data_IF_998135613536
#
_entry.id   IF_998135613536
#
_cell.length_a   1.000
_cell.length_b   1.000
_cell.length_c   1.000
_cell.angle_alpha   90.00
_cell.angle_beta   90.00
_cell.angle_gamma   90.00
#
_symmetry.space_group_name_H-M   'P 1'
#
loop_
_entity.id
_entity.type
_entity.pdbx_description
1 polymer ?
#
# COMPACT_ATOMS: atom_id res chain seq x y z
N UNK A 1 15.72 21.20 27.35
CA UNK A 1 14.71 21.53 26.96
C UNK A 1 14.40 20.42 26.28
N UNK A 2 14.26 19.38 27.88
CA UNK A 2 13.26 17.88 27.22
C UNK A 2 11.77 17.77 27.78
N UNK A 3 11.08 18.98 27.48
CA UNK A 3 9.63 18.81 27.74
C UNK A 3 8.93 19.10 26.47
N UNK A 4 9.26 18.69 25.22
CA UNK A 4 8.18 18.50 23.90
C UNK A 4 7.74 17.29 24.05
N UNK A 5 8.40 16.25 24.28
CA UNK A 5 8.04 14.81 23.86
C UNK A 5 7.07 13.96 24.69
N UNK A 6 6.68 14.55 25.80
CA UNK A 6 5.70 14.04 26.17
C UNK A 6 4.06 13.36 26.08
N UNK A 7 3.38 14.29 25.17
CA UNK A 7 2.14 14.38 24.30
C UNK A 7 2.57 14.51 22.86
N UNK A 8 2.99 13.79 22.32
CA UNK A 8 3.11 13.24 20.82
C UNK A 8 1.55 12.66 20.64
N UNK A 9 0.74 13.62 20.36
CA UNK A 9 -0.26 12.63 19.60
C UNK A 9 -0.20 12.00 18.53
N UNK A 10 -0.70 10.91 18.86
CA UNK A 10 -0.44 9.71 17.79
C UNK A 10 -1.42 9.44 16.69
N UNK A 11 -2.87 10.45 17.12
CA UNK A 11 -3.87 10.76 16.36
C UNK A 11 -3.90 11.58 15.24
N UNK A 12 -3.08 12.66 15.44
CA UNK A 12 -1.93 13.74 14.75
C UNK A 12 -1.28 13.01 13.37
N UNK A 13 -0.65 12.00 13.87
CA UNK A 13 0.84 11.38 13.30
C UNK A 13 -0.57 10.28 12.44
N UNK A 14 -1.12 10.02 12.50
CA UNK A 14 -1.95 8.68 11.81
C UNK A 14 -2.59 9.66 10.89
N UNK A 15 -3.37 10.46 11.22
CA UNK A 15 -4.32 11.61 10.05
C UNK A 15 -3.21 11.80 9.22
N UNK A 16 -1.79 12.23 9.45
CA UNK A 16 -0.94 12.91 8.78
C UNK A 16 -0.45 11.33 7.40
N UNK A 17 -0.11 10.09 8.47
CA UNK A 17 -0.17 8.79 7.23
C UNK A 17 -0.96 8.37 6.34
N UNK A 18 -2.50 8.63 6.64
CA UNK A 18 -3.74 8.59 5.79
C UNK A 18 -3.60 9.29 4.81
N UNK A 19 -2.57 10.44 4.92
CA UNK A 19 -2.82 11.02 3.70
C UNK A 19 -1.93 10.47 2.10
N UNK A 20 -1.53 9.42 2.65
CA UNK A 20 -0.30 8.48 1.62
C UNK A 20 -1.53 8.02 0.49
N UNK A 21 -2.83 7.81 1.08
CA UNK A 21 -4.05 6.93 0.36
C UNK A 21 -4.49 8.07 -0.94
N UNK A 22 -4.97 9.31 -0.46
CA UNK A 22 -5.61 10.09 -1.18
C UNK A 22 -4.79 10.49 -2.46
N UNK A 23 -3.54 10.61 -1.91
CA UNK A 23 -2.36 11.34 -2.78
C UNK A 23 -2.12 9.79 -3.77
N UNK A 24 -2.19 8.41 -3.68
CA UNK A 24 -2.19 7.58 -4.50
C UNK A 24 -2.85 7.40 -5.41
N UNK A 25 -4.34 7.62 -4.66
CA UNK A 25 -5.53 7.83 -5.75
C UNK A 25 -5.17 8.89 -7.02
N UNK A 26 -5.01 9.35 -6.75
CA UNK A 26 -4.74 10.85 -7.68
C UNK A 26 -3.66 10.92 -8.56
N UNK A 27 -2.41 9.99 -8.26
CA UNK A 27 -1.45 10.08 -8.64
C UNK A 27 -1.88 8.48 -9.64
N UNK A 28 -2.82 7.57 -9.42
CA UNK A 28 -3.04 6.06 -9.86
C UNK A 28 -4.07 6.90 -11.15
N UNK A 29 -5.02 7.48 -10.82
CA UNK A 29 -5.24 8.36 -11.60
C UNK A 29 -4.90 9.38 -12.98
N UNK A 30 -3.87 9.86 -12.55
CA UNK A 30 -3.04 10.82 -13.25
C UNK A 30 -2.04 9.62 -14.34
N UNK A 31 -1.45 8.40 -13.81
CA UNK A 31 -1.08 8.00 -14.34
C UNK A 31 -1.98 6.64 -15.52
N UNK A 32 -3.12 6.36 -15.08
CA UNK A 32 -3.89 5.81 -15.58
C UNK A 32 -4.32 6.90 -17.36
N UNK A 33 -4.17 7.99 -17.34
CA UNK A 33 -4.84 8.33 -18.21
C UNK A 33 -3.22 8.87 -18.82
N UNK A 34 -2.24 8.91 -18.71
CA UNK A 34 -1.05 8.77 -19.39
C UNK A 34 -0.80 7.83 -19.99
N UNK A 35 -1.19 6.40 -19.73
CA UNK A 35 -1.01 5.05 -19.90
C UNK A 35 -1.65 4.57 -21.34
N UNK A 36 -3.02 5.24 -20.75
CA UNK A 36 -4.36 5.02 -21.84
C UNK A 36 -4.22 6.11 -22.98
N UNK A 37 -4.30 7.16 -22.80
CA UNK A 37 -4.13 8.46 -23.50
C UNK A 37 -2.94 9.16 -24.30
N UNK A 38 -1.83 8.82 -23.48
CA UNK A 38 -0.71 9.49 -24.00
C UNK A 38 0.51 8.55 -24.12
N UNK A 39 0.51 7.34 -23.66
CA UNK A 39 1.30 6.76 -24.94
C UNK A 39 0.34 5.54 -25.81
N UNK A 40 0.99 5.53 -26.92
CA UNK A 40 0.49 4.33 -28.12
C UNK A 40 0.08 2.98 -27.73
N UNK A 41 -0.85 2.56 -27.22
CA UNK A 41 -1.71 1.41 -26.93
C UNK A 41 -1.20 0.54 -27.90
N UNK A 42 -1.26 -0.60 -27.39
CA UNK A 42 -0.53 -1.92 -28.73
C UNK A 42 -1.97 -2.68 -29.38
N UNK A 43 -2.49 -2.83 -30.59
CA UNK A 43 -3.18 -3.45 -31.00
C UNK A 43 -3.69 -4.05 -30.30
N UNK A 44 -5.25 -4.04 -30.32
CA UNK A 44 -6.45 -4.89 -28.83
C UNK A 44 -6.23 -6.54 -29.64
N UNK A 45 -6.34 -6.68 -31.01
CA UNK A 45 -6.13 -7.86 -31.39
C UNK A 45 -4.94 -8.56 -31.00
N UNK A 46 -3.39 -8.09 -30.52
CA UNK A 46 -2.62 -8.46 -30.01
C UNK A 46 -2.17 -8.90 -28.38
N UNK A 47 -2.54 -7.56 -27.68
CA UNK A 47 -2.59 -7.79 -26.13
C UNK A 47 -4.00 -7.66 -25.83
N UNK A 48 -5.38 -8.59 -26.19
CA UNK A 48 -6.35 -8.40 -25.30
C UNK A 48 -6.54 -8.29 -23.83
N UNK A 49 -7.15 -7.32 -23.10
CA UNK A 49 -7.02 -7.00 -22.03
C UNK A 49 -6.32 -5.67 -21.25
N UNK A 50 -5.05 -4.96 -22.22
CA UNK A 50 -4.53 -4.12 -21.64
C UNK A 50 -5.03 -3.17 -20.60
N UNK A 51 -6.54 -2.43 -20.88
CA UNK A 51 -6.88 -1.50 -19.70
C UNK A 51 -7.37 -2.44 -18.54
N UNK A 52 -7.74 -3.14 -18.62
CA UNK A 52 -7.78 -4.44 -17.54
C UNK A 52 -7.02 -4.29 -16.61
N UNK A 53 -5.49 -4.57 -17.78
CA UNK A 53 -4.13 -4.94 -16.25
C UNK A 53 -4.05 -3.50 -15.94
N UNK A 54 -3.93 -2.66 -16.34
CA UNK A 54 -3.42 -1.22 -16.13
C UNK A 54 -4.49 -1.06 -15.51
N UNK A 55 -5.87 -1.47 -14.98
CA UNK A 55 -6.85 -0.92 -14.10
C UNK A 55 -6.27 -1.57 -12.66
N UNK A 56 -5.94 -3.32 -12.89
CA UNK A 56 -5.77 -3.86 -11.49
C UNK A 56 -4.90 -3.86 -11.12
N UNK A 57 -3.54 -3.19 -11.70
CA UNK A 57 -2.25 -2.40 -11.31
C UNK A 57 -2.53 -1.59 -10.45
N UNK A 58 -3.43 -0.44 -11.24
CA UNK A 58 -3.43 0.99 -10.07
C UNK A 58 -4.19 0.67 -8.57
N UNK A 59 -5.46 -0.08 -8.95
CA UNK A 59 -6.13 -1.22 -7.70
C UNK A 59 -5.12 -1.45 -7.04
N UNK A 60 -3.91 -2.37 -7.14
CA UNK A 60 -2.96 -3.15 -6.38
C UNK A 60 -2.47 -1.76 -5.57
N UNK A 61 -2.22 -0.70 -6.35
CA UNK A 61 -1.09 0.64 -5.63
C UNK A 61 -1.83 0.88 -4.54
N UNK A 62 -3.62 1.09 -4.91
CA UNK A 62 -4.29 1.87 -3.65
C UNK A 62 -4.39 0.89 -2.20
N UNK A 63 -4.48 -0.78 -2.83
CA UNK A 63 -4.73 -1.72 -1.69
C UNK A 63 -3.20 -1.48 -0.79
N UNK A 64 -1.91 -1.64 -1.21
CA UNK A 64 -0.60 -1.35 -0.62
C UNK A 64 -0.73 -0.25 0.23
N UNK A 65 -1.11 1.18 -0.69
CA UNK A 65 -1.00 1.93 -0.15
C UNK A 65 -1.92 2.31 1.63
N UNK A 66 -3.47 1.45 1.53
CA UNK A 66 -3.66 1.13 2.77
C UNK A 66 -3.06 0.83 4.18
N UNK A 67 -2.33 0.00 3.69
CA UNK A 67 -1.41 -0.56 4.33
C UNK A 67 -0.21 -0.09 4.90
N UNK A 68 0.02 1.08 3.94
CA UNK A 68 0.95 1.86 4.53
C UNK A 68 1.40 2.72 5.95
N UNK A 69 0.07 3.34 6.34
CA UNK A 69 -0.45 3.70 7.82
C UNK A 69 0.51 2.50 8.88
N UNK A 70 -0.09 1.77 8.70
CA UNK A 70 0.09 0.16 9.82
C UNK A 70 1.48 0.17 9.83
N UNK A 71 2.12 0.10 8.44
CA UNK A 71 3.90 -0.78 8.12
C UNK A 71 4.65 0.94 9.10
N UNK A 72 4.13 1.94 8.99
CA UNK A 72 4.66 3.09 9.39
C UNK A 72 4.84 3.06 11.02
N UNK A 73 3.62 2.77 11.47
CA UNK A 73 3.35 2.53 13.23
C UNK A 73 4.29 1.44 13.82
N UNK A 74 4.26 0.39 13.01
CA UNK A 74 4.69 -0.88 12.78
C UNK A 74 6.54 -0.44 13.61
N UNK A 75 7.20 0.57 12.18
CA UNK A 75 8.29 0.70 12.25
C UNK A 75 8.65 2.15 13.51
N UNK A 76 8.06 2.61 13.90
CA UNK A 76 8.00 3.73 15.01
C UNK A 76 8.12 2.76 16.36
N UNK A 77 7.10 1.69 16.44
CA UNK A 77 7.01 0.55 17.16
C UNK A 77 8.43 -0.62 17.21
N UNK A 78 9.55 0.11 16.47
CA UNK A 78 10.61 -1.09 16.69
C UNK A 78 10.66 -2.05 15.61
N UNK A 79 9.60 -2.71 14.99
CA UNK A 79 9.50 -3.68 14.00
C UNK A 79 9.57 -3.56 12.83
N UNK A 80 11.27 -3.30 12.65
CA UNK A 80 12.14 -2.77 11.39
C UNK A 80 11.87 -4.15 10.46
N UNK A 81 12.06 -5.10 10.73
CA UNK A 81 12.40 -6.93 10.69
C UNK A 81 11.20 -7.58 9.79
N UNK A 82 9.81 -6.76 10.41
CA UNK A 82 9.22 -7.38 9.73
C UNK A 82 8.23 -6.69 8.28
N UNK A 83 8.56 -5.92 7.72
CA UNK A 83 8.97 -5.05 6.66
C UNK A 83 9.71 -5.78 5.74
N UNK A 84 10.64 -6.48 5.89
CA UNK A 84 11.72 -7.12 5.13
C UNK A 84 10.82 -8.57 4.87
N UNK A 85 10.28 -9.22 5.84
CA UNK A 85 9.65 -10.25 6.05
C UNK A 85 8.57 -10.26 4.65
N UNK A 86 7.75 -9.51 5.01
CA UNK A 86 6.04 -8.64 4.43
C UNK A 86 6.79 -8.97 3.17
N UNK A 87 7.69 -7.98 3.01
CA UNK A 87 7.35 -7.29 1.25
C UNK A 87 8.33 -8.84 0.62
N UNK A 88 9.09 -9.49 1.51
CA UNK A 88 9.87 -10.44 0.72
C UNK A 88 8.81 -11.75 0.15
N UNK A 89 7.89 -12.23 1.58
CA UNK A 89 6.71 -13.28 1.38
C UNK A 89 6.27 -12.66 0.10
N UNK A 90 5.46 -11.26 0.10
CA UNK A 90 4.52 -11.01 -1.28
C UNK A 90 5.11 -10.83 -2.52
N UNK A 91 6.59 -10.62 -2.59
CA UNK A 91 6.96 -10.57 -3.55
C UNK A 91 7.96 -12.07 -4.27
N UNK A 92 7.67 -12.46 -3.39
CA UNK A 92 8.08 -14.56 -3.78
C UNK A 92 6.61 -14.90 -4.21
N UNK A 93 5.49 -14.73 -3.72
CA UNK A 93 4.44 -14.86 -3.70
C UNK A 93 3.61 -14.72 -5.33
N UNK A 94 4.09 -13.54 -5.61
CA UNK A 94 4.09 -12.66 -6.88
C UNK A 94 4.96 -13.16 -7.94
N UNK A 95 6.13 -13.40 -7.89
CA UNK A 95 7.00 -14.41 -8.86
C UNK A 95 6.09 -15.58 -8.78
N UNK A 96 5.81 -16.25 -8.02
CA UNK A 96 5.70 -18.03 -7.81
C UNK A 96 4.61 -17.98 -8.86
N UNK A 97 3.21 -17.29 -8.40
CA UNK A 97 2.05 -16.98 -8.91
C UNK A 97 1.96 -16.17 -10.74
N UNK A 98 2.90 -15.73 -11.27
CA UNK A 98 3.03 -15.26 -12.03
C UNK A 98 4.07 -16.14 -13.35
N UNK A 99 4.90 -16.81 -12.78
CA UNK A 99 5.72 -17.93 -13.74
C UNK A 99 4.35 -19.20 -13.38
N UNK A 100 3.54 -19.12 -12.84
CA UNK A 100 2.85 -20.87 -12.74
C UNK A 100 1.69 -19.90 -13.97
N UNK A 101 1.30 -18.88 -13.65
CA UNK A 101 -0.08 -18.19 -14.25
C UNK A 101 0.48 -18.23 -15.76
N UNK A 102 1.60 -17.64 -15.91
CA UNK A 102 2.33 -17.52 -17.63
C UNK A 102 2.33 -18.90 -18.29
N UNK A 103 2.99 -20.07 -17.60
CA UNK A 103 3.08 -21.32 -18.19
C UNK A 103 1.87 -21.65 -18.60
N UNK A 104 0.80 -21.18 -17.56
CA UNK A 104 -0.55 -21.96 -17.95
C UNK A 104 -1.33 -21.34 -19.01
N UNK A 105 -1.59 -19.66 -19.11
CA UNK A 105 -2.04 -19.18 -19.91
C UNK A 105 -0.60 -18.27 -20.62
N UNK A 106 -0.36 -18.93 -21.94
CA UNK A 106 0.86 -18.54 -22.69
C UNK A 106 0.50 -17.23 -23.45
N UNK A 107 -0.80 -16.51 -23.84
CA UNK A 107 -1.70 -15.75 -24.65
C UNK A 107 -2.26 -14.25 -24.39
N UNK A 108 -1.96 -14.81 -22.45
CA UNK A 108 -2.87 -13.67 -22.04
C UNK A 108 -1.79 -13.02 -20.64
N UNK A 109 -0.41 -12.68 -20.89
CA UNK A 109 0.52 -12.57 -20.09
C UNK A 109 0.24 -11.93 -19.06
N UNK A 110 -0.25 -10.65 -20.07
CA UNK A 110 -1.32 -9.26 -18.87
C UNK A 110 -1.83 -9.40 -18.13
N UNK A 111 -2.72 -10.75 -18.11
CA UNK A 111 -3.77 -11.07 -17.16
C UNK A 111 -3.42 -12.06 -15.95
N UNK A 112 -2.07 -12.81 -16.18
CA UNK A 112 -1.55 -13.60 -15.52
C UNK A 112 -0.75 -12.43 -14.66
N UNK A 113 0.22 -11.36 -15.44
CA UNK A 113 0.71 -10.43 -14.77
C UNK A 113 -0.16 -9.32 -13.41
N UNK A 114 -1.28 -9.48 -14.18
CA UNK A 114 -2.47 -8.14 -13.37
C UNK A 114 -2.84 -9.16 -11.82
N UNK A 115 -3.43 -10.16 -12.54
CA UNK A 115 -3.92 -11.72 -11.43
C UNK A 115 -2.86 -11.58 -10.10
N UNK A 116 -1.40 -11.99 -10.58
CA UNK A 116 -0.27 -12.10 -9.82
C UNK A 116 -0.21 -11.03 -8.77
N UNK A 117 -0.43 -9.65 -9.48
CA UNK A 117 0.44 -8.59 -8.72
C UNK A 117 -0.87 -7.85 -7.87
N UNK A 118 -1.99 -8.61 -8.37
CA UNK A 118 -3.38 -7.99 -7.35
C UNK A 118 -3.28 -8.58 -6.03
N UNK A 119 -3.06 -10.62 -6.15
CA UNK A 119 -2.90 -11.07 -4.93
C UNK A 119 -1.94 -10.86 -4.16
N UNK A 120 -0.74 -10.62 -4.68
CA UNK A 120 0.64 -10.27 -3.77
C UNK A 120 0.43 -8.88 -3.03
N UNK A 121 -0.37 -7.85 -3.18
CA UNK A 121 -1.13 -6.77 -3.07
C UNK A 121 -1.81 -6.99 -1.89
N UNK A 122 -3.13 -7.61 -1.62
CA UNK A 122 -3.67 -8.49 -0.78
C UNK A 122 -3.24 -8.92 0.14
N UNK A 123 -2.44 -10.33 -0.13
CA UNK A 123 -1.13 -10.39 1.02
C UNK A 123 -0.50 -9.60 1.48
N UNK A 124 0.46 -8.70 1.12
CA UNK A 124 0.97 -7.74 1.64
C UNK A 124 -0.07 -7.00 2.72
N UNK A 125 -1.34 -6.07 2.10
CA UNK A 125 -2.07 -5.44 2.80
C UNK A 125 -2.55 -6.50 4.46
N UNK A 126 -2.94 -7.42 3.77
CA UNK A 126 -3.49 -8.46 5.28
C UNK A 126 -2.86 -8.85 6.16
N UNK A 127 -1.19 -9.69 5.71
CA UNK A 127 0.11 -9.02 6.15
C UNK A 127 -0.25 -8.30 7.29
N UNK A 128 -0.15 -6.82 7.27
CA UNK A 128 0.03 -6.37 7.93
C UNK A 128 -1.10 -5.69 9.01
N UNK A 129 -2.09 -5.95 8.56
CA UNK A 129 -3.49 -5.55 9.23
C UNK A 129 -3.68 -7.01 10.24
N UNK A 130 -3.20 -8.04 9.54
CA UNK A 130 -3.08 -9.40 10.58
C UNK A 130 -2.20 -9.16 12.33
N UNK A 131 -1.17 -8.77 11.75
CA UNK A 131 -0.04 -8.09 12.88
C UNK A 131 -0.15 -7.16 13.37
N UNK A 132 -0.71 -6.13 13.26
CA UNK A 132 -1.84 -5.29 14.01
C UNK A 132 -2.98 -5.18 14.46
N UNK A 133 -3.51 -6.54 14.55
CA UNK A 133 -4.68 -6.52 15.07
C UNK A 133 -3.84 -7.94 16.29
N UNK A 134 -2.55 -8.52 15.72
CA UNK A 134 -1.92 -9.57 16.98
C UNK A 134 -1.23 -8.36 18.08
N UNK A 135 -0.58 -7.91 17.90
CA UNK A 135 0.59 -7.04 18.63
C UNK A 135 -0.30 -5.98 18.73
N UNK A 136 -0.94 -5.09 18.78
CA UNK A 136 -1.71 -3.34 18.75
C UNK A 136 -1.55 -3.67 20.49
N UNK A 137 -1.28 -4.09 21.36
CA UNK A 137 -0.40 -4.00 23.23
C UNK A 137 0.66 -3.19 22.96
N UNK A 138 1.49 -4.11 21.99
CA UNK A 138 3.23 -3.41 21.80
C UNK A 138 2.97 -2.34 20.96
N UNK A 139 2.20 -1.79 20.01
CA UNK A 139 2.51 -0.80 19.25
C UNK A 139 2.20 0.35 20.15
N UNK A 140 2.93 1.43 19.83
CA UNK A 140 2.41 2.98 20.02
C UNK A 140 0.51 3.43 20.27
N UNK A 141 0.03 2.70 19.26
CA UNK A 141 -1.07 3.14 19.69
C UNK A 141 -2.02 1.51 20.42
N UNK A 142 -2.32 2.09 21.06
CA UNK A 142 -3.26 0.78 22.09
C UNK A 142 -4.52 0.06 21.52
N UNK A 143 -5.01 0.88 20.31
CA UNK A 143 -6.57 0.81 19.65
C UNK A 143 -6.39 1.06 18.37
N UNK A 144 -7.60 -0.50 17.95
CA UNK A 144 -7.14 -0.22 16.57
C UNK A 144 -8.08 1.11 16.00
N UNK A 145 -9.24 1.74 16.56
CA UNK A 145 -9.85 2.16 16.48
C UNK A 145 -8.69 3.83 15.72
N UNK A 146 -8.23 3.88 16.57
CA UNK A 146 -6.89 5.00 16.50
C UNK A 146 -5.80 4.96 15.46
N UNK A 147 -6.04 3.49 14.79
CA UNK A 147 -5.21 3.61 13.93
C UNK A 147 -5.96 3.98 12.27
N UNK A 148 -7.24 4.47 12.44
CA UNK A 148 -7.66 5.24 11.17
C UNK A 148 -7.90 6.28 11.82
N UNK A 149 -8.26 7.21 10.79
CA UNK A 149 -7.86 9.05 10.64
C UNK A 149 -9.08 9.33 11.62
N UNK A 150 -8.82 10.46 11.97
CA UNK A 150 -10.06 11.50 13.25
C UNK A 150 -10.15 12.57 12.23
N UNK A 151 -10.82 12.51 11.23
CA UNK A 151 -11.24 13.83 10.98
C UNK A 151 -11.86 14.95 11.42
N UNK A 152 -11.77 14.92 12.64
CA UNK A 152 -12.41 16.18 13.47
C UNK A 152 -11.42 16.96 13.47
N UNK A 153 -9.80 16.28 13.84
CA UNK A 153 -8.92 17.21 14.32
C UNK A 153 -8.20 17.88 13.56
N UNK A 154 -8.31 17.52 12.12
CA UNK A 154 -7.28 18.36 11.32
C UNK A 154 -5.90 17.66 11.11
N UNK A 155 -4.77 18.50 10.32
CA UNK A 155 -4.00 18.09 9.93
C UNK A 155 -2.74 18.99 10.50
N UNK A 156 -1.99 18.41 11.31
CA UNK A 156 -0.39 19.14 12.04
C UNK A 156 0.35 19.11 11.53
N UNK A 157 1.02 20.54 10.65
CA UNK A 157 2.06 20.54 9.50
C UNK A 157 3.58 20.48 10.29
N UNK A 158 3.60 21.26 11.57
CA UNK A 158 4.41 21.33 12.55
C UNK A 158 5.36 20.00 12.78
N UNK A 159 4.35 18.66 12.47
CA UNK A 159 4.85 17.27 12.54
C UNK A 159 5.40 16.70 11.53
N UNK A 160 5.34 17.19 10.55
CA UNK A 160 5.70 16.77 9.44
C UNK A 160 7.48 17.78 9.44
N UNK A 161 7.44 18.90 9.76
CA UNK A 161 8.81 19.21 10.33
C UNK A 161 9.76 18.60 11.05
N UNK A 162 9.27 18.16 12.04
CA UNK A 162 9.23 17.64 13.19
C UNK A 162 9.86 15.97 12.66
N UNK A 163 10.08 15.32 11.35
CA UNK A 163 10.06 13.92 11.25
C UNK A 163 11.02 13.88 10.09
N UNK A 164 11.24 14.94 9.89
CA UNK A 164 12.48 14.93 9.03
C UNK A 164 13.85 14.81 9.82
#
# INVERSE_FOLDING_TARGET
CSSIQDNKDWALVVNLLWLTVPVSIALSVGLRLVWLYLLSQPDALIIPGYAMGVNCVLLSVVIEMLAEPVYILAQLSQFIKLRVIIEGVSLTVKCLLMAFLIVQLPNQGVYAFATAQLIASLIYSTSYYTFAQLYIDQLQVKTFRRLLPDFHRGIDWDLFYLMR
#
